data_IF_134642308494
#
_entry.id   IF_134642308494
#
_cell.length_a   1.000
_cell.length_b   1.000
_cell.length_c   1.000
_cell.angle_alpha   90.00
_cell.angle_beta   90.00
_cell.angle_gamma   90.00
#
_symmetry.space_group_name_H-M   'P 1'
#
loop_
_entity.id
_entity.type
_entity.pdbx_description
1 polymer ?
#
# COMPACT_ATOMS: atom_id res chain seq x y z
N UNK A 1 19.18 10.14 -16.18
CA UNK A 1 18.15 10.77 -15.54
C UNK A 1 17.86 9.89 -14.38
N UNK A 2 17.72 10.10 -13.19
CA UNK A 2 17.40 9.33 -12.29
C UNK A 2 16.02 9.88 -11.68
N UNK A 3 15.33 9.27 -11.86
CA UNK A 3 13.37 8.83 -11.33
C UNK A 3 14.24 8.67 -9.91
N UNK A 4 13.96 9.52 -8.93
CA UNK A 4 13.62 9.45 -7.13
C UNK A 4 12.68 8.32 -7.27
N UNK A 5 12.95 7.14 -6.27
CA UNK A 5 12.24 5.63 -6.60
C UNK A 5 10.77 6.74 -6.01
N UNK A 6 9.73 6.61 -6.45
CA UNK A 6 8.40 7.12 -5.69
C UNK A 6 8.12 6.09 -4.15
N UNK A 7 8.56 5.28 -3.77
CA UNK A 7 8.82 4.52 -2.81
C UNK A 7 9.92 3.99 -2.43
N UNK A 8 10.02 3.93 -0.76
CA UNK A 8 10.89 3.44 -0.04
C UNK A 8 11.83 2.24 -0.84
N UNK A 9 12.91 1.83 -0.55
CA UNK A 9 13.23 0.22 -1.53
C UNK A 9 12.92 -0.79 -0.41
N UNK A 10 12.50 -0.34 0.84
CA UNK A 10 12.30 -1.55 1.96
C UNK A 10 10.54 -1.87 1.20
N UNK A 11 10.33 -0.30 0.74
CA UNK A 11 8.82 -0.64 0.75
C UNK A 11 8.67 -1.28 -0.91
N UNK A 12 9.24 -1.19 -1.56
CA UNK A 12 9.33 -1.19 -2.86
C UNK A 12 9.68 -2.57 -2.86
N UNK A 13 10.35 -3.50 -1.89
CA UNK A 13 10.64 -4.28 -1.46
C UNK A 13 9.21 -5.51 -1.41
N UNK A 14 8.47 -5.10 -0.86
CA UNK A 14 7.70 -5.59 0.00
C UNK A 14 6.37 -5.85 -0.28
N UNK A 15 6.26 -4.89 -1.57
CA UNK A 15 5.27 -5.22 -2.61
C UNK A 15 5.37 -5.85 -3.32
N UNK A 16 6.49 -5.52 -3.68
CA UNK A 16 6.87 -7.00 -5.38
C UNK A 16 6.79 -8.27 -4.70
N UNK A 17 6.89 -8.98 -3.17
CA UNK A 17 6.52 -9.55 -2.66
C UNK A 17 5.03 -10.48 -2.75
N UNK A 18 4.11 -8.98 -2.99
CA UNK A 18 3.18 -9.37 -3.05
C UNK A 18 2.72 -9.66 -4.38
N UNK A 19 3.52 -9.90 -5.49
CA UNK A 19 3.21 -10.09 -7.07
C UNK A 19 3.24 -8.02 -7.38
N UNK A 20 3.26 -7.51 -6.96
CA UNK A 20 3.04 -6.24 -7.72
C UNK A 20 4.34 -5.83 -8.49
N UNK A 21 4.22 -5.16 -9.53
CA UNK A 21 5.33 -4.71 -10.48
C UNK A 21 6.14 -3.44 -9.86
N UNK A 22 7.03 -2.69 -9.25
CA UNK A 22 7.74 -1.47 -8.96
C UNK A 22 8.25 -0.89 -9.62
N UNK A 23 8.42 -1.64 -11.29
CA UNK A 23 8.69 -0.74 -12.30
C UNK A 23 7.98 0.02 -12.95
N UNK A 24 6.56 -0.29 -12.91
CA UNK A 24 5.28 0.01 -13.17
C UNK A 24 5.44 1.68 -13.34
N UNK A 25 5.12 2.44 -14.17
CA UNK A 25 4.50 4.23 -14.27
C UNK A 25 3.52 4.47 -12.82
N UNK A 26 3.76 5.53 -12.36
CA UNK A 26 2.93 5.87 -10.94
C UNK A 26 1.28 5.46 -10.99
N UNK A 27 0.82 5.82 -11.86
CA UNK A 27 -0.53 4.96 -12.53
C UNK A 27 -1.01 3.66 -12.25
N UNK A 28 0.28 2.99 -13.54
CA UNK A 28 0.22 1.41 -13.30
C UNK A 28 0.45 0.66 -12.34
N UNK A 29 1.01 1.58 -11.38
CA UNK A 29 1.66 0.73 -10.05
C UNK A 29 0.88 1.18 -8.78
N UNK A 30 0.12 2.21 -8.73
CA UNK A 30 -1.39 2.38 -7.73
C UNK A 30 -2.63 1.28 -8.31
N UNK A 31 -2.81 0.92 -10.00
CA UNK A 31 -3.83 0.02 -10.30
C UNK A 31 -3.30 -1.25 -9.68
N UNK A 32 -1.96 -1.52 -10.06
CA UNK A 32 -1.52 -2.99 -9.86
C UNK A 32 -1.42 -3.36 -8.34
N UNK A 33 -1.31 -2.06 -7.12
CA UNK A 33 -1.48 -2.09 -6.07
C UNK A 33 -2.59 -2.29 -5.25
N UNK A 34 -3.48 -1.57 -6.19
CA UNK A 34 -5.70 -1.81 -5.78
C UNK A 34 -5.31 -3.06 -6.53
N UNK A 35 -5.19 -3.62 -7.49
CA UNK A 35 -5.95 -5.02 -7.29
C UNK A 35 -5.03 -6.05 -6.44
N UNK A 36 -3.92 -5.86 -6.10
CA UNK A 36 -3.22 -6.83 -5.48
C UNK A 36 -4.31 -7.08 -4.05
N UNK A 37 -4.33 -5.48 -3.59
CA UNK A 37 -5.30 -5.45 -2.07
C UNK A 37 -6.72 -6.21 -2.12
N UNK A 38 -7.49 -5.75 -3.34
CA UNK A 38 -8.94 -6.64 -4.05
C UNK A 38 -8.78 -7.76 -3.96
N UNK A 39 -7.52 -8.67 -4.19
CA UNK A 39 -7.42 -9.71 -4.26
C UNK A 39 -7.64 -10.49 -3.16
N UNK A 40 -6.86 -9.58 -1.75
CA UNK A 40 -7.03 -9.70 -0.43
C UNK A 40 -8.36 -9.47 0.05
N UNK A 41 -9.40 -8.89 -0.65
CA UNK A 41 -10.76 -8.59 0.17
C UNK A 41 -10.67 -7.50 0.64
N UNK A 42 -9.42 -6.39 0.80
CA UNK A 42 -9.19 -5.53 1.10
C UNK A 42 -10.13 -4.32 0.64
N UNK A 43 -10.97 -3.40 1.28
CA UNK A 43 -11.56 -2.15 0.55
C UNK A 43 -11.06 -0.64 1.13
N UNK A 44 -10.66 -0.01 0.18
CA UNK A 44 -9.70 1.52 -0.12
C UNK A 44 -10.80 2.65 -0.41
N UNK A 45 -10.82 3.03 0.44
CA UNK A 45 -11.35 4.66 0.52
C UNK A 45 -9.59 5.62 0.47
N UNK A 46 -9.90 7.09 -0.05
CA UNK A 46 -8.35 7.68 -0.11
C UNK A 46 -9.18 9.02 -0.27
N UNK A 47 -8.57 9.85 0.66
CA UNK A 47 -8.63 11.33 0.56
C UNK A 47 -7.36 12.20 0.87
N UNK A 48 -7.45 13.23 0.63
CA UNK A 48 -6.55 14.33 0.32
C UNK A 48 -6.48 15.23 1.24
N UNK A 49 -5.71 15.19 2.85
CA UNK A 49 -5.47 16.11 3.99
C UNK A 49 -4.57 16.96 3.46
N UNK A 50 -4.17 18.22 4.83
CA UNK A 50 -2.95 18.83 4.81
C UNK A 50 -2.19 18.71 4.62
N UNK A 51 -1.50 16.94 5.34
CA UNK A 51 -0.34 16.50 5.51
C UNK A 51 0.09 15.57 4.23
N UNK A 52 -1.32 15.44 3.72
CA UNK A 52 -0.76 14.48 2.76
C UNK A 52 -2.06 13.24 2.25
N UNK A 53 -1.70 12.54 1.52
CA UNK A 53 -2.69 11.14 0.91
C UNK A 53 -3.12 10.49 2.09
N UNK A 54 -4.24 10.48 2.48
CA UNK A 54 -4.58 9.40 3.58
C UNK A 54 -5.71 8.19 2.63
N UNK A 55 -5.24 6.95 2.98
CA UNK A 55 -5.71 5.85 2.73
C UNK A 55 -6.59 5.06 4.11
N UNK A 56 -8.03 4.81 3.86
CA UNK A 56 -8.17 4.32 5.01
C UNK A 56 -8.77 2.25 4.32
N UNK A 57 -7.92 1.21 4.89
CA UNK A 57 -8.21 -0.07 4.36
C UNK A 57 -9.75 -0.40 5.26
N UNK A 58 -10.11 -1.06 4.91
CA UNK A 58 -11.64 -1.16 5.50
C UNK A 58 -11.97 -3.02 5.80
N UNK A 59 -10.41 -3.14 6.00
CA UNK A 59 -10.99 -5.11 6.38
C UNK A 59 -9.44 -5.85 6.74
N UNK A 60 -9.88 -6.47 8.15
CA UNK A 60 -11.29 -6.50 9.08
C UNK A 60 -11.36 -5.40 9.53
N UNK A 61 -10.38 -4.54 10.12
CA UNK A 61 -10.60 -3.38 10.83
C UNK A 61 -10.07 -2.24 10.16
N UNK A 62 -10.79 -0.94 10.22
CA UNK A 62 -10.62 -0.07 10.05
C UNK A 62 -9.33 0.85 9.83
N UNK A 63 -8.38 0.50 9.35
CA UNK A 63 -6.83 1.85 9.45
C UNK A 63 -6.83 2.26 8.07
N UNK A 64 -6.23 3.45 8.99
CA UNK A 64 -5.85 4.94 7.79
C UNK A 64 -4.26 4.82 8.39
N UNK A 65 -3.99 4.99 7.05
CA UNK A 65 -2.48 5.21 6.36
C UNK A 65 -2.46 6.55 5.86
N UNK A 66 -1.12 7.13 5.87
CA UNK A 66 -0.28 8.56 5.50
C UNK A 66 0.45 8.12 4.60
N UNK A 67 0.56 8.96 3.45
CA UNK A 67 1.93 8.90 2.47
C UNK A 67 1.77 10.67 2.38
N UNK A 68 3.13 10.22 1.29
CA UNK A 68 3.41 11.60 1.27
C UNK A 68 2.89 11.94 -0.89
N UNK A 69 2.66 10.44 -1.06
CA UNK A 69 2.47 10.15 -2.18
C UNK A 69 1.33 9.15 -2.47
N UNK A 70 0.76 8.89 -3.03
CA UNK A 70 -0.97 8.09 -3.54
C UNK A 70 0.02 6.45 -3.13
N UNK A 71 0.69 6.21 -3.88
CA UNK A 71 1.70 5.18 -4.30
C UNK A 71 1.85 4.58 -2.74
N UNK A 72 2.71 5.42 -2.00
CA UNK A 72 3.06 5.28 -0.26
C UNK A 72 2.01 4.99 0.44
N UNK A 73 1.04 5.56 0.45
CA UNK A 73 0.14 5.19 1.54
C UNK A 73 -1.05 3.60 0.64
N UNK A 74 -1.04 3.48 -0.42
CA UNK A 74 -1.18 2.36 -0.72
C UNK A 74 -0.39 1.20 -0.61
N UNK A 75 0.88 1.43 -0.66
CA UNK A 75 2.08 0.79 -0.66
C UNK A 75 1.61 -0.32 0.61
N UNK A 76 2.05 1.02 1.51
CA UNK A 76 1.23 0.68 3.54
C UNK A 76 0.22 0.10 3.52
N UNK A 77 -1.10 -0.13 2.76
CA UNK A 77 -2.04 -1.03 2.86
C UNK A 77 -2.01 -2.22 2.57
N UNK A 78 -1.29 -2.33 1.43
CA UNK A 78 -0.73 -3.82 1.35
C UNK A 78 0.19 -4.43 2.02
N UNK A 79 1.17 -3.84 2.49
CA UNK A 79 1.96 -4.58 3.29
C UNK A 79 1.19 -4.84 4.78
N UNK A 80 0.27 -3.82 5.34
CA UNK A 80 -0.05 -4.49 6.48
C UNK A 80 -1.61 -5.84 6.13
N UNK A 81 -2.70 -5.66 4.62
CA UNK A 81 -2.57 -7.18 4.25
C UNK A 81 -2.11 -8.15 4.26
N UNK A 82 -0.54 -8.05 3.87
CA UNK A 82 0.20 -9.07 3.96
C UNK A 82 0.49 -9.50 5.51
N UNK A 83 0.83 -8.94 6.56
CA UNK A 83 0.92 -9.16 7.53
C UNK A 83 1.08 -10.54 8.37
N UNK A 84 -0.35 -10.85 8.16
CA UNK A 84 -0.84 -12.43 8.84
C UNK A 84 -0.56 -12.81 8.30
N UNK A 85 -0.16 -13.21 6.50
CA UNK A 85 0.27 -14.07 5.43
C UNK A 85 1.98 -14.35 6.23
N UNK A 86 2.78 -13.70 6.13
CA UNK A 86 3.84 -13.70 6.84
C UNK A 86 3.99 -14.54 8.46
N UNK A 87 3.17 -14.48 9.24
CA UNK A 87 2.96 -15.18 10.56
C UNK A 87 3.24 -13.92 11.41
N UNK A 88 3.23 -12.89 10.87
CA UNK A 88 3.04 -11.47 11.59
C UNK A 88 1.65 -11.30 12.22
N UNK A 89 1.22 -12.12 13.00
CA UNK A 89 -0.56 -12.08 13.35
C UNK A 89 -0.56 -10.41 13.46
N UNK A 90 -1.66 -9.98 13.57
CA UNK A 90 -2.51 -8.64 13.63
C UNK A 90 -1.89 -8.32 15.29
N UNK A 91 -1.14 -7.15 15.35
CA UNK A 91 -1.04 -7.04 16.47
C UNK A 91 -2.40 -6.62 17.59
N UNK A 92 -3.25 -7.24 18.17
CA UNK A 92 -4.03 -7.00 19.15
C UNK A 92 -3.28 -6.29 20.37
N UNK A 93 -3.13 -4.93 20.25
CA UNK A 93 -2.83 -4.08 21.33
C UNK A 93 -3.82 -3.69 21.67
#
# INVERSE_FOLDING_TARGET
MSSRPILAPDLAGAIAQAGVDVTLDGRALQDAIRAAIADRRGYLSWDVDHAGWVVTLHHPEEQIFYGRTLEEALAWCLVWLMAPEIGVGPFVV
#
